data_IF_838630901902
#
_entry.id   IF_838630901902
#
_cell.length_a   1.000
_cell.length_b   1.000
_cell.length_c   1.000
_cell.angle_alpha   90.00
_cell.angle_beta   90.00
_cell.angle_gamma   90.00
#
_symmetry.space_group_name_H-M   'P 1'
#
loop_
_entity.id
_entity.type
_entity.pdbx_description
1 polymer ?
#
# COMPACT_ATOMS: atom_id res chain seq x y z
N UNK A 1 34.51 -21.16 1.22
CA UNK A 1 33.53 -20.37 1.76
C UNK A 1 32.20 -20.55 1.92
N UNK A 2 31.79 -21.48 1.82
CA UNK A 2 30.00 -21.68 1.42
C UNK A 2 29.41 -20.52 2.05
N UNK A 3 28.66 -20.20 0.27
CA UNK A 3 27.26 -19.41 0.57
C UNK A 3 26.53 -20.05 1.09
N UNK A 4 26.17 -19.94 2.45
CA UNK A 4 24.70 -19.71 2.98
C UNK A 4 24.00 -19.29 2.77
N UNK A 5 23.39 -19.69 1.29
CA UNK A 5 21.97 -19.37 1.56
C UNK A 5 20.88 -19.33 2.20
N UNK A 6 20.49 -18.32 2.73
CA UNK A 6 19.44 -17.77 3.54
C UNK A 6 18.09 -18.98 3.60
N UNK A 7 18.46 -19.95 4.26
CA UNK A 7 17.08 -20.53 4.58
C UNK A 7 16.17 -19.39 5.11
N UNK A 8 15.18 -18.72 4.20
CA UNK A 8 14.30 -17.88 3.66
C UNK A 8 12.78 -18.57 3.75
N UNK A 9 12.48 -19.88 4.23
CA UNK A 9 11.74 -20.45 3.98
C UNK A 9 10.37 -20.66 5.02
N UNK A 10 11.18 -20.01 6.38
CA UNK A 10 10.59 -20.85 7.85
C UNK A 10 9.26 -19.58 8.30
N UNK A 11 9.19 -18.31 7.62
CA UNK A 11 8.22 -17.45 8.03
C UNK A 11 7.32 -17.06 7.08
N UNK A 12 6.88 -17.77 5.34
CA UNK A 12 5.80 -17.36 5.21
C UNK A 12 5.72 -19.23 4.28
N UNK A 13 4.45 -19.35 4.42
CA UNK A 13 4.25 -20.69 3.61
C UNK A 13 4.47 -20.75 2.29
N UNK A 14 4.58 -21.58 1.70
CA UNK A 14 3.98 -22.40 -0.22
C UNK A 14 3.10 -21.22 -0.67
N UNK A 15 4.05 -20.54 -1.71
CA UNK A 15 2.94 -19.90 -2.52
C UNK A 15 1.80 -20.81 -3.00
N UNK A 16 0.81 -20.44 -3.46
CA UNK A 16 -0.46 -21.23 -3.89
C UNK A 16 -0.17 -20.51 -5.33
N UNK A 17 -1.15 -21.49 -6.24
CA UNK A 17 -1.58 -21.01 -7.50
C UNK A 17 -2.70 -19.66 -7.01
N UNK A 18 -2.47 -18.92 -8.31
CA UNK A 18 -3.67 -17.59 -8.30
C UNK A 18 -4.27 -17.36 -9.52
N UNK A 19 -5.38 -17.06 -9.45
CA UNK A 19 -6.33 -16.29 -10.18
C UNK A 19 -6.64 -14.77 -10.46
N UNK A 20 -6.52 -14.16 -11.84
CA UNK A 20 -6.40 -12.83 -11.53
C UNK A 20 -7.66 -12.38 -13.24
N UNK A 21 -8.16 -11.40 -12.55
CA UNK A 21 -9.51 -11.07 -13.60
C UNK A 21 -9.40 -9.84 -13.67
N UNK A 22 -9.67 -9.19 -14.83
CA UNK A 22 -9.40 -7.78 -15.20
C UNK A 22 -9.80 -7.28 -16.71
N UNK A 23 -10.46 -6.26 -16.96
CA UNK A 23 -10.88 -4.83 -15.35
C UNK A 23 -12.60 -5.99 -15.09
N UNK A 24 -12.22 -6.18 -13.43
CA UNK A 24 -13.67 -5.74 -13.55
C UNK A 24 -14.18 -4.01 -12.89
N UNK A 25 -15.53 -4.05 -13.12
CA UNK A 25 -15.88 -2.84 -13.79
C UNK A 25 -17.20 -2.48 -12.74
N UNK A 26 -17.14 -1.51 -11.97
CA UNK A 26 -17.46 -1.00 -11.02
C UNK A 26 -18.79 0.77 -11.59
N UNK A 27 -19.61 0.76 -11.97
CA UNK A 27 -20.27 2.09 -12.05
C UNK A 27 -20.39 2.94 -10.99
N UNK A 28 -19.72 3.80 -11.79
CA UNK A 28 -19.23 5.33 -10.86
C UNK A 28 -19.53 7.07 -11.59
N UNK A 29 -20.77 7.40 -11.13
CA UNK A 29 -21.42 8.37 -11.57
C UNK A 29 -20.57 9.41 -11.09
N UNK A 30 -20.41 9.27 -10.12
CA UNK A 30 -19.12 10.76 -8.94
C UNK A 30 -18.22 10.60 -9.46
N UNK A 31 -17.20 10.05 -10.17
CA UNK A 31 -15.88 10.44 -11.02
C UNK A 31 -16.19 10.58 -12.29
N UNK A 32 -17.29 10.36 -12.78
CA UNK A 32 -17.36 10.33 -14.71
C UNK A 32 -17.23 9.57 -15.26
N UNK A 33 -16.26 8.29 -14.55
CA UNK A 33 -15.56 7.56 -15.13
C UNK A 33 -16.10 6.10 -14.72
N UNK A 34 -16.18 4.86 -15.11
CA UNK A 34 -16.35 3.94 -14.53
C UNK A 34 -15.34 3.21 -13.35
N UNK A 35 -15.04 2.73 -12.57
CA UNK A 35 -14.18 2.18 -11.61
C UNK A 35 -13.88 0.53 -11.83
N UNK A 36 -12.11 0.76 -12.66
CA UNK A 36 -11.98 -0.48 -13.15
C UNK A 36 -10.89 -1.01 -11.87
N UNK A 37 -11.19 -2.17 -12.02
CA UNK A 37 -10.46 -3.28 -10.75
C UNK A 37 -9.25 -4.31 -11.31
N UNK A 38 -8.34 -5.09 -10.81
CA UNK A 38 -7.83 -6.26 -11.09
C UNK A 38 -8.21 -6.76 -9.65
N UNK A 39 -8.56 -7.87 -9.49
CA UNK A 39 -9.03 -8.90 -8.75
C UNK A 39 -7.75 -10.19 -8.98
N UNK A 40 -7.37 -10.55 -8.04
CA UNK A 40 -6.08 -11.34 -7.79
C UNK A 40 -6.61 -12.86 -6.46
N UNK A 41 -6.72 -13.81 -6.66
CA UNK A 41 -6.81 -14.82 -5.44
C UNK A 41 -6.03 -16.06 -5.51
N UNK A 42 -6.02 -16.97 -4.33
CA UNK A 42 -5.66 -17.63 -4.64
C UNK A 42 -6.93 -18.81 -5.36
N UNK A 43 -6.30 -19.91 -5.86
CA UNK A 43 -7.17 -20.55 -6.64
C UNK A 43 -8.07 -21.53 -5.78
N UNK A 44 -7.39 -22.18 -4.03
CA UNK A 44 -7.70 -22.45 -3.34
C UNK A 44 -7.86 -21.99 -1.80
N UNK A 45 -8.48 -22.50 -0.47
CA UNK A 45 -8.11 -21.85 0.37
C UNK A 45 -9.37 -21.24 1.26
N UNK A 46 -9.67 -21.20 2.01
CA UNK A 46 -11.25 -20.57 3.02
C UNK A 46 -11.02 -19.26 3.82
N UNK A 47 -11.65 -18.63 4.11
CA UNK A 47 -11.71 -17.72 5.20
C UNK A 47 -10.33 -16.05 4.28
N UNK A 48 -10.28 -16.35 3.08
CA UNK A 48 -9.07 -15.12 2.72
C UNK A 48 -9.64 -14.19 2.99
N UNK A 49 -8.30 -12.89 3.72
CA UNK A 49 -8.66 -11.84 4.04
C UNK A 49 -8.60 -11.09 2.85
N UNK A 50 -9.05 -9.88 2.84
CA UNK A 50 -8.94 -8.71 2.14
C UNK A 50 -8.05 -7.60 1.55
N UNK A 51 -7.07 -7.53 0.97
CA UNK A 51 -6.17 -6.30 0.56
C UNK A 51 -6.85 -5.27 -0.38
N UNK A 52 -7.19 -4.43 -0.53
CA UNK A 52 -7.25 -3.54 -1.62
C UNK A 52 -6.19 -2.21 -1.21
N UNK A 53 -5.38 -2.16 -2.66
CA UNK A 53 -4.26 -1.61 -3.22
C UNK A 53 -3.93 -0.48 -3.86
N UNK A 54 -3.41 0.82 -3.47
CA UNK A 54 -3.33 1.60 -4.23
C UNK A 54 -2.46 1.87 -4.93
N UNK A 55 -2.28 2.28 -5.97
CA UNK A 55 -0.71 2.37 -6.92
C UNK A 55 -0.02 3.57 -6.92
N UNK A 56 1.19 3.96 -6.99
CA UNK A 56 1.53 5.29 -7.15
C UNK A 56 0.62 5.90 -8.24
N UNK A 57 1.19 7.35 -8.11
CA UNK A 57 0.86 8.54 -9.03
C UNK A 57 1.16 7.78 -10.80
N UNK A 58 0.17 8.31 -11.44
CA UNK A 58 0.22 7.81 -12.68
C UNK A 58 0.26 6.19 -13.63
N UNK A 59 0.63 4.83 -12.30
CA UNK A 59 0.20 3.89 -12.93
C UNK A 59 -1.00 3.39 -12.20
N UNK A 60 -1.62 2.46 -12.65
CA UNK A 60 -2.84 1.45 -12.66
C UNK A 60 -2.77 0.00 -11.82
N UNK A 61 -3.96 -0.51 -12.11
CA UNK A 61 -4.04 -1.77 -11.77
C UNK A 61 -3.35 -2.61 -12.16
N UNK A 62 -2.45 -2.25 -13.24
CA UNK A 62 -1.65 -3.15 -14.03
C UNK A 62 -0.23 -3.76 -13.35
N UNK A 63 0.04 -2.27 -12.51
CA UNK A 63 1.53 -2.32 -11.46
C UNK A 63 1.27 -3.31 -10.48
N UNK A 64 2.53 -3.57 -9.73
CA UNK A 64 2.88 -3.76 -8.21
C UNK A 64 2.60 -5.18 -8.60
N UNK A 65 2.97 -6.08 -9.56
CA UNK A 65 2.62 -7.43 -9.25
C UNK A 65 3.80 -7.70 -8.61
N UNK A 66 5.16 -7.89 -8.24
CA UNK A 66 6.08 -8.44 -7.41
C UNK A 66 5.35 -8.27 -6.15
N UNK A 67 4.64 -7.36 -6.00
CA UNK A 67 4.02 -7.40 -4.02
C UNK A 67 3.14 -7.96 -4.23
N UNK A 68 1.80 -7.13 -4.98
CA UNK A 68 0.47 -7.77 -4.94
C UNK A 68 0.29 -9.18 -5.48
N UNK A 69 0.79 -9.58 -6.83
CA UNK A 69 1.03 -11.01 -6.89
C UNK A 69 1.38 -11.87 -5.57
N UNK A 70 2.35 -11.94 -4.90
CA UNK A 70 3.18 -12.14 -3.83
C UNK A 70 2.06 -12.62 -2.86
N UNK A 71 1.31 -11.30 -2.49
CA UNK A 71 -0.08 -11.42 -1.05
C UNK A 71 -0.44 -11.98 -2.05
N UNK A 72 -1.04 -12.07 -3.06
CA UNK A 72 -1.88 -13.10 -3.51
C UNK A 72 -1.65 -14.49 -3.29
N UNK A 73 -0.52 -15.23 -3.98
CA UNK A 73 0.00 -16.49 -3.97
C UNK A 73 0.19 -16.53 -2.22
N UNK A 74 0.04 -16.19 -1.37
CA UNK A 74 0.36 -16.25 0.04
C UNK A 74 -0.90 -16.35 1.17
N UNK A 75 -2.10 -16.36 0.03
CA UNK A 75 -3.69 -16.11 1.26
C UNK A 75 -4.32 -15.24 0.99
N UNK A 76 -4.15 -14.14 0.10
CA UNK A 76 -5.05 -13.30 0.48
C UNK A 76 -5.88 -12.75 -0.72
N UNK A 77 -6.89 -11.84 -0.83
CA UNK A 77 -7.62 -11.91 -1.87
C UNK A 77 -7.15 -9.97 -1.96
N UNK A 78 -6.32 -9.66 -3.25
CA UNK A 78 -5.51 -8.07 -3.65
C UNK A 78 -6.65 -7.85 -4.95
N UNK A 79 -7.12 -6.44 -4.23
CA UNK A 79 -8.01 -5.93 -5.45
C UNK A 79 -7.22 -4.23 -5.39
N UNK A 80 -6.88 -3.92 -6.72
CA UNK A 80 -6.37 -2.80 -7.46
C UNK A 80 -7.55 -2.29 -8.20
N UNK A 81 -7.48 -0.69 -7.78
CA UNK A 81 -8.48 0.09 -8.68
C UNK A 81 -7.28 0.72 -9.85
N UNK A 82 -7.72 1.46 -10.50
CA UNK A 82 -7.14 2.01 -11.90
C UNK A 82 -7.73 3.46 -11.47
N UNK A 83 -7.23 4.17 -10.54
CA UNK A 83 -7.43 6.07 -10.46
C UNK A 83 -7.20 6.71 -11.94
N UNK A 84 -7.77 8.06 -11.75
CA UNK A 84 -7.98 9.19 -12.43
C UNK A 84 -6.54 9.10 -13.25
N UNK A 85 -5.72 9.68 -11.99
CA UNK A 85 -4.56 9.95 -12.68
C UNK A 85 -3.97 9.13 -13.14
N UNK A 86 -3.93 7.74 -13.82
CA UNK A 86 -4.00 6.70 -14.61
C UNK A 86 -3.36 7.45 -15.83
N UNK A 87 -1.94 7.13 -16.46
CA UNK A 87 -1.65 7.27 -17.46
C UNK A 87 -2.44 6.42 -18.58
N UNK A 88 -2.39 5.47 -17.77
CA UNK A 88 -3.87 4.37 -18.76
C UNK A 88 -5.14 5.17 -19.60
N UNK A 89 -5.70 5.98 -18.39
CA UNK A 89 -6.95 6.35 -18.80
C UNK A 89 -6.68 7.89 -19.22
N UNK A 90 -5.82 8.61 -19.83
CA UNK A 90 -5.27 9.90 -20.62
C UNK A 90 -6.18 10.90 -20.17
N UNK A 91 -6.61 11.04 -19.21
CA UNK A 91 -7.48 12.49 -18.27
C UNK A 91 -6.02 13.67 -18.63
N UNK A 92 -6.58 14.98 -19.17
CA UNK A 92 -6.50 15.97 -19.65
C UNK A 92 -5.60 16.68 -18.35
N UNK A 93 -4.92 17.52 -17.60
CA UNK A 93 -4.30 18.43 -16.92
C UNK A 93 -5.31 19.43 -16.84
N UNK A 94 -5.78 19.79 -17.99
CA UNK A 94 -6.99 20.74 -17.90
C UNK A 94 -8.64 19.82 -17.39
N UNK A 95 -8.64 18.79 -16.95
CA UNK A 95 -9.75 18.11 -16.46
C UNK A 95 -10.20 18.84 -15.27
N UNK A 96 -11.66 19.26 -15.87
CA UNK A 96 -11.94 19.88 -14.25
C UNK A 96 -11.99 19.27 -13.00
N UNK A 97 -11.58 17.71 -13.26
CA UNK A 97 -11.56 16.41 -11.80
C UNK A 97 -10.19 16.86 -11.14
N UNK A 98 -9.43 17.14 -12.12
CA UNK A 98 -8.00 16.76 -11.64
C UNK A 98 -7.74 17.49 -10.32
N UNK A 99 -8.17 18.65 -10.13
CA UNK A 99 -8.09 19.62 -8.73
C UNK A 99 -8.41 18.54 -7.62
N UNK A 100 -9.14 17.40 -7.80
CA UNK A 100 -10.43 16.66 -6.39
C UNK A 100 -9.59 15.37 -7.06
N UNK A 101 -8.62 14.86 -7.69
CA UNK A 101 -8.20 13.46 -7.57
C UNK A 101 -7.99 12.83 -6.63
N UNK A 102 -7.14 13.57 -5.83
CA UNK A 102 -6.81 13.51 -4.49
C UNK A 102 -8.03 12.44 -3.92
N UNK A 103 -9.49 13.20 -4.20
CA UNK A 103 -10.60 12.73 -3.36
C UNK A 103 -11.51 11.82 -4.14
N UNK A 104 -10.87 11.43 -4.83
CA UNK A 104 -11.58 10.54 -5.83
C UNK A 104 -11.06 9.14 -5.76
N UNK A 105 -9.72 9.41 -5.40
CA UNK A 105 -8.30 7.88 -4.93
C UNK A 105 -9.47 7.28 -3.81
N UNK A 106 -9.70 8.04 -3.03
CA UNK A 106 -9.94 7.88 -1.60
C UNK A 106 -11.39 7.50 -1.34
N UNK A 107 -12.10 7.93 -2.67
CA UNK A 107 -13.85 7.33 -3.18
C UNK A 107 -13.52 6.29 -3.51
N UNK A 108 -12.63 5.69 -4.50
CA UNK A 108 -12.52 4.32 -5.17
C UNK A 108 -11.93 3.52 -3.83
N UNK A 109 -11.27 3.36 -3.08
CA UNK A 109 -11.07 2.56 -2.08
C UNK A 109 -12.37 2.81 -2.00
N UNK A 110 -13.22 3.81 -0.77
CA UNK A 110 -14.50 3.47 -0.30
C UNK A 110 -15.42 2.60 -1.26
N UNK A 111 -15.67 3.17 -2.45
CA UNK A 111 -16.28 2.31 -3.03
C UNK A 111 -16.47 0.75 -3.98
N UNK A 112 -15.02 0.41 -3.93
CA UNK A 112 -13.90 -0.99 -3.63
C UNK A 112 -15.17 -1.63 -2.43
N UNK A 113 -14.63 -0.93 -1.68
CA UNK A 113 -15.05 -1.83 -0.03
C UNK A 113 -16.68 -1.92 0.07
N UNK A 114 -17.31 -0.74 -0.40
CA UNK A 114 -18.68 -0.25 -0.43
C UNK A 114 -19.42 -1.80 -1.50
N UNK A 115 -18.69 -2.08 -2.14
CA UNK A 115 -18.88 -3.22 -3.26
C UNK A 115 -18.62 -4.63 -3.52
N UNK A 116 -17.76 -4.93 -2.25
CA UNK A 116 -17.04 -6.13 -1.87
C UNK A 116 -17.64 -7.37 -2.81
N UNK A 117 -18.99 -7.36 -2.28
CA UNK A 117 -19.97 -8.79 -2.90
C UNK A 117 -19.68 -8.73 -4.49
N UNK A 118 -20.00 -7.68 -5.01
CA UNK A 118 -19.72 -7.33 -6.68
C UNK A 118 -18.72 -8.27 -7.29
N UNK A 119 -17.08 -7.45 -6.38
CA UNK A 119 -15.91 -7.51 -7.09
C UNK A 119 -15.58 -8.89 -6.59
N UNK A 120 -15.90 -9.57 -5.39
CA UNK A 120 -15.62 -10.78 -5.34
C UNK A 120 -16.15 -12.20 -6.25
N UNK A 121 -17.18 -11.61 -6.49
CA UNK A 121 -18.13 -12.73 -7.59
C UNK A 121 -17.52 -12.35 -9.23
N UNK A 122 -16.53 -11.39 -8.86
CA UNK A 122 -15.91 -11.81 -10.56
C UNK A 122 -15.14 -12.96 -10.51
N UNK A 123 -14.56 -13.74 -9.24
CA UNK A 123 -13.90 -15.09 -9.81
C UNK A 123 -14.88 -16.01 -9.32
N UNK A 124 -15.46 -16.99 -9.92
CA UNK A 124 -16.38 -18.00 -9.51
C UNK A 124 -15.84 -18.72 -8.34
N UNK A 125 -16.98 -18.67 -7.49
CA UNK A 125 -16.83 -19.06 -5.88
C UNK A 125 -15.73 -18.34 -4.68
N UNK A 126 -15.15 -16.82 -5.40
CA UNK A 126 -14.78 -16.51 -4.16
C UNK A 126 -15.12 -15.82 -3.37
N UNK A 127 -16.55 -15.54 -3.43
CA UNK A 127 -17.06 -14.80 -2.70
C UNK A 127 -17.43 -15.84 -1.13
N UNK A 128 -17.48 -17.04 -1.17
CA UNK A 128 -17.90 -18.20 -0.37
C UNK A 128 -16.72 -17.98 0.23
N UNK A 129 -15.52 -18.16 -0.12
CA UNK A 129 -14.14 -17.81 0.46
C UNK A 129 -13.55 -17.29 0.61
N UNK A 130 -13.83 -15.82 0.45
CA UNK A 130 -13.43 -14.74 1.34
C UNK A 130 -14.18 -13.86 2.53
N UNK A 131 -12.91 -13.77 2.83
CA UNK A 131 -13.35 -13.02 4.53
C UNK A 131 -13.73 -11.41 4.48
N UNK A 132 -14.79 -10.78 3.62
CA UNK A 132 -15.39 -9.93 3.68
C UNK A 132 -15.01 -8.60 5.23
N UNK A 133 -15.06 -9.63 6.31
CA UNK A 133 -15.02 -8.49 7.19
C UNK A 133 -13.35 -8.34 7.93
N UNK A 134 -12.89 -9.14 7.00
CA UNK A 134 -10.61 -8.70 7.15
C UNK A 134 -10.58 -8.25 6.05
N UNK A 135 -10.14 -6.71 6.77
CA UNK A 135 -10.12 -6.20 4.86
C UNK A 135 -8.89 -5.27 5.60
N UNK A 136 -7.70 -5.10 4.89
CA UNK A 136 -6.65 -4.07 5.05
C UNK A 136 -6.60 -3.18 3.55
N UNK A 137 -6.10 -1.71 3.64
CA UNK A 137 -5.54 -1.12 2.86
C UNK A 137 -4.18 -1.69 2.58
N UNK A 138 -3.77 -0.74 1.52
CA UNK A 138 -2.42 -1.11 1.10
C UNK A 138 -2.13 0.30 -0.07
N UNK A 139 -0.69 0.72 0.28
CA UNK A 139 -0.55 1.49 -1.26
C UNK A 139 1.38 1.84 -1.23
N UNK A 140 1.70 2.58 -2.34
CA UNK A 140 2.71 3.13 -2.69
C UNK A 140 2.84 4.72 -2.46
N UNK A 141 3.46 5.47 -2.14
CA UNK A 141 3.74 6.83 -2.29
C UNK A 141 2.68 7.50 -2.56
N UNK A 142 1.65 7.90 -3.74
CA UNK A 142 0.32 8.92 -3.83
C UNK A 142 -0.53 7.80 -3.13
N UNK A 143 -0.51 6.59 -3.72
CA UNK A 143 -1.45 5.09 -3.14
C UNK A 143 -1.12 4.73 -1.43
N UNK A 144 -0.02 5.21 -0.87
CA UNK A 144 -0.40 5.36 0.92
C UNK A 144 -0.82 6.42 1.18
N UNK A 145 -0.86 7.67 0.57
CA UNK A 145 -1.79 8.58 1.33
C UNK A 145 -3.10 8.22 0.91
N UNK A 146 -3.52 7.95 -0.31
CA UNK A 146 -4.78 7.57 -0.40
C UNK A 146 -5.42 6.64 0.74
N UNK A 147 -4.45 5.62 0.81
CA UNK A 147 -4.73 4.55 1.80
C UNK A 147 -4.73 4.97 3.19
N UNK A 148 -4.06 5.71 3.72
CA UNK A 148 -4.15 6.69 4.99
C UNK A 148 -5.52 7.22 5.44
N UNK A 149 -5.79 7.86 4.26
CA UNK A 149 -7.02 7.95 4.62
C UNK A 149 -8.20 7.60 5.18
N UNK A 150 -8.35 6.41 4.90
CA UNK A 150 -8.97 5.43 5.31
C UNK A 150 -9.07 4.81 6.45
N UNK A 151 -7.14 4.83 7.07
CA UNK A 151 -6.69 4.64 8.50
C UNK A 151 -7.48 5.87 9.70
N UNK A 152 -7.69 6.75 9.04
CA UNK A 152 -7.71 7.93 9.74
C UNK A 152 -7.07 9.58 9.45
N UNK A 153 -6.09 9.28 8.56
CA UNK A 153 -5.42 10.45 8.09
C UNK A 153 -6.31 11.55 7.52
N UNK A 154 -5.74 12.78 7.74
CA UNK A 154 -7.01 13.76 7.27
C UNK A 154 -6.16 14.66 6.06
N UNK A 155 -6.34 15.45 5.73
CA UNK A 155 -6.35 16.13 4.15
C UNK A 155 -6.54 17.41 4.98
N UNK A 156 -5.69 18.41 5.49
CA UNK A 156 -5.66 19.84 5.80
C UNK A 156 -6.39 20.75 5.06
N UNK A 157 -6.68 21.93 4.97
CA UNK A 157 -6.57 23.07 3.98
C UNK A 157 -4.96 23.76 3.79
N UNK A 158 -5.18 23.99 2.27
CA UNK A 158 -6.31 24.49 1.89
C UNK A 158 -6.81 23.36 0.59
N UNK A 159 -6.79 22.35 0.43
CA UNK A 159 -7.05 21.32 -0.53
C UNK A 159 -8.26 20.60 0.73
N UNK A 160 -8.50 20.46 1.63
CA UNK A 160 -8.95 19.69 2.12
C UNK A 160 -9.88 19.95 3.74
N UNK A 161 -10.45 19.74 4.18
CA UNK A 161 -11.17 20.54 5.90
C UNK A 161 -10.28 19.71 6.98
N UNK A 162 -9.73 19.96 7.81
CA UNK A 162 -9.19 19.36 9.10
C UNK A 162 -10.42 18.32 9.48
N UNK A 163 -11.44 18.67 9.38
CA UNK A 163 -12.87 18.06 10.18
C UNK A 163 -13.94 16.72 9.17
N UNK A 164 -12.73 16.81 8.21
CA UNK A 164 -13.33 16.04 6.87
C UNK A 164 -12.75 14.15 6.86
N UNK A 165 -13.36 13.39 7.13
CA UNK A 165 -13.20 12.34 7.79
C UNK A 165 -13.55 11.16 6.81
N UNK A 166 -11.87 10.96 6.34
CA UNK A 166 -12.63 9.38 5.56
C UNK A 166 -12.62 7.60 6.47
N UNK A 167 -12.29 7.93 7.22
CA UNK A 167 -11.73 6.76 7.58
C UNK A 167 -13.04 5.65 7.59
N UNK A 168 -12.71 4.25 7.70
CA UNK A 168 -13.55 3.08 7.12
C UNK A 168 -13.59 2.22 8.85
N UNK A 169 -14.49 2.16 9.48
CA UNK A 169 -14.24 1.18 10.46
C UNK A 169 -14.28 -0.30 10.02
N UNK A 170 -14.71 -0.85 8.61
CA UNK A 170 -14.12 -2.32 8.31
C UNK A 170 -12.56 -2.45 7.71
N UNK A 171 -11.91 -1.33 7.85
CA UNK A 171 -10.68 -1.05 7.96
C UNK A 171 -9.86 -1.47 8.84
N UNK A 172 -9.30 -2.72 9.39
CA UNK A 172 -8.66 -3.16 10.52
C UNK A 172 -6.73 -2.58 10.58
N UNK A 173 -6.79 -2.98 8.88
CA UNK A 173 -4.89 -2.57 9.17
C UNK A 173 -4.18 -1.80 7.73
N UNK A 174 -3.37 -1.29 7.67
CA UNK A 174 -2.77 -0.40 6.91
C UNK A 174 -1.32 -0.74 6.45
N UNK A 175 -0.73 -1.35 5.44
CA UNK A 175 0.56 -1.35 4.65
C UNK A 175 1.01 -0.09 3.65
N UNK A 176 1.68 0.97 4.52
CA UNK A 176 1.87 2.59 3.39
C UNK A 176 3.51 2.04 3.69
N UNK A 177 3.26 2.38 1.94
CA UNK A 177 4.83 1.86 1.25
C UNK A 177 5.45 3.63 1.11
N UNK A 178 6.18 4.15 1.36
CA UNK A 178 6.46 5.67 1.27
C UNK A 178 5.82 6.55 1.38
N UNK A 179 4.40 6.61 2.44
CA UNK A 179 4.02 7.46 2.79
C UNK A 179 4.03 9.19 2.98
N UNK A 180 3.40 9.98 2.18
CA UNK A 180 4.59 11.38 2.28
C UNK A 180 4.19 11.97 3.75
N UNK A 181 5.12 12.62 4.01
CA UNK A 181 5.09 13.30 5.48
C UNK A 181 4.46 15.06 5.45
N UNK A 182 4.46 15.22 6.81
CA UNK A 182 3.98 16.63 7.15
C UNK A 182 3.84 17.86 6.02
N UNK A 183 3.25 18.73 5.74
CA UNK A 183 3.26 19.79 4.86
C UNK A 183 4.23 20.63 5.38
N UNK A 184 3.61 21.09 6.18
CA UNK A 184 4.23 22.37 7.34
C UNK A 184 5.43 23.54 5.88
N UNK A 185 6.88 23.52 6.66
CA UNK A 185 7.62 24.32 5.57
C UNK A 185 7.95 23.41 5.03
N UNK A 186 7.94 21.91 4.82
CA UNK A 186 8.98 20.98 4.50
C UNK A 186 8.71 20.36 3.21
N UNK A 187 7.73 21.18 2.21
CA UNK A 187 7.21 20.79 0.94
C UNK A 187 7.88 21.74 0.36
N UNK A 188 8.44 21.76 -0.78
CA UNK A 188 8.98 22.70 -2.18
C UNK A 188 8.29 23.83 -2.46
N UNK A 189 8.38 25.03 -2.94
CA UNK A 189 6.76 25.96 -3.56
C UNK A 189 6.82 25.61 -4.37
N UNK A 190 6.84 24.15 -5.41
CA UNK A 190 6.14 23.75 -6.40
C UNK A 190 5.71 22.45 -6.28
N UNK A 191 5.82 21.70 -4.79
CA UNK A 191 4.81 20.87 -4.59
C UNK A 191 3.96 21.40 -3.64
N UNK A 192 3.89 22.88 -2.74
CA UNK A 192 2.92 22.85 -2.45
C UNK A 192 2.24 23.44 -3.25
N UNK A 193 2.43 24.60 -4.27
CA UNK A 193 1.52 24.65 -5.61
C UNK A 193 0.58 23.53 -6.56
N UNK A 194 1.40 22.72 -6.82
CA UNK A 194 0.84 21.45 -7.59
C UNK A 194 0.53 20.17 -6.81
N UNK A 195 0.47 20.49 -5.24
CA UNK A 195 -0.01 18.98 -4.55
C UNK A 195 -0.33 19.63 -3.62
N UNK A 196 -1.59 20.67 -3.21
CA UNK A 196 -2.11 21.55 -2.33
C UNK A 196 -2.76 20.20 -0.99
N UNK A 197 -3.14 19.18 -1.53
CA UNK A 197 -3.93 17.93 -0.86
C UNK A 197 -2.41 17.27 -0.17
N UNK A 198 -1.02 17.62 -0.70
CA UNK A 198 0.18 16.75 -0.10
C UNK A 198 -0.05 17.60 1.64
N UNK A 199 -1.26 18.38 2.70
CA UNK A 199 -0.85 18.65 3.45
C UNK A 199 -1.91 17.59 4.91
N UNK A 200 -1.25 16.30 5.06
CA UNK A 200 -1.63 15.18 5.65
C UNK A 200 -1.26 15.88 7.26
N UNK A 201 -2.61 15.44 8.32
CA UNK A 201 -2.77 15.52 8.91
C UNK A 201 -3.03 14.00 9.94
N UNK A 202 -1.97 13.23 10.93
CA UNK A 202 -2.14 12.41 11.09
C UNK A 202 -2.68 11.65 12.75
N UNK A 203 -2.84 12.95 13.12
CA UNK A 203 -3.20 13.08 14.79
C UNK A 203 -4.44 12.07 14.96
N UNK A 204 -5.46 11.50 13.82
CA UNK A 204 -6.27 10.65 14.13
C UNK A 204 -6.23 9.41 13.07
N UNK A 205 -5.33 9.01 12.71
CA UNK A 205 -4.91 7.53 12.02
C UNK A 205 -4.62 6.68 13.44
N UNK A 206 -5.83 6.36 13.67
CA UNK A 206 -5.72 5.11 14.77
C UNK A 206 -5.20 3.93 14.51
N UNK A 207 -5.86 3.69 13.27
CA UNK A 207 -6.13 2.16 12.36
C UNK A 207 -4.35 1.56 12.95
N UNK A 208 -3.94 0.04 13.20
CA UNK A 208 -2.59 -0.04 13.02
C UNK A 208 -2.24 -0.36 11.60
N UNK A 209 -1.53 0.64 11.74
CA UNK A 209 -0.52 0.17 10.48
C UNK A 209 1.03 -0.04 10.51
N UNK A 210 1.45 -0.82 9.00
CA UNK A 210 3.13 -1.15 9.04
C UNK A 210 3.44 0.36 8.08
N UNK A 211 4.29 1.30 8.46
CA UNK A 211 4.98 2.12 7.50
C UNK A 211 6.31 1.63 7.17
N UNK A 212 6.63 1.67 5.12
CA UNK A 212 7.86 1.00 5.15
C UNK A 212 8.48 2.35 4.60
N UNK A 213 9.72 2.64 4.74
CA UNK A 213 10.39 4.34 4.00
C UNK A 213 11.73 3.16 3.50
N UNK A 214 12.47 3.44 2.15
CA UNK A 214 13.44 3.65 2.19
C UNK A 214 14.86 4.58 2.78
N UNK A 215 15.78 4.44 3.51
CA UNK A 215 16.41 5.50 3.95
C UNK A 215 17.32 6.54 2.88
N UNK A 216 17.40 6.50 1.57
CA UNK A 216 17.84 6.54 0.40
C UNK A 216 16.89 7.73 -0.29
N UNK A 217 15.35 7.30 -0.20
CA UNK A 217 14.31 7.76 -0.56
C UNK A 217 14.46 9.07 -0.40
N UNK A 218 14.84 10.29 -1.53
CA UNK A 218 15.07 11.63 -1.42
C UNK A 218 13.71 11.96 -2.52
N UNK A 219 12.69 12.50 -1.64
CA UNK A 219 11.49 13.60 -2.35
C UNK A 219 12.06 14.78 -2.92
N UNK A 220 11.45 14.79 -4.22
CA UNK A 220 11.24 16.03 -4.98
C UNK A 220 11.16 16.84 -4.59
N UNK A 221 9.61 16.36 -3.63
CA UNK A 221 8.92 17.28 -3.30
C UNK A 221 8.76 17.82 -1.87
N UNK A 222 9.75 17.10 -0.81
CA UNK A 222 10.14 17.77 0.30
C UNK A 222 11.56 18.63 0.10
N UNK A 223 11.62 19.62 1.28
CA UNK A 223 12.98 20.05 1.46
C UNK A 223 13.88 19.36 2.70
N UNK A 224 13.34 18.43 3.29
CA UNK A 224 13.71 17.39 4.30
C UNK A 224 14.58 16.23 3.11
N UNK A 225 15.36 14.90 4.01
CA UNK A 225 15.79 14.04 3.82
C UNK A 225 14.95 13.06 3.95
N UNK A 226 15.36 11.65 3.87
CA UNK A 226 14.69 9.90 4.27
C UNK A 226 14.11 10.35 5.19
N UNK A 227 14.04 11.03 6.70
CA UNK A 227 13.33 11.42 7.60
C UNK A 227 11.72 11.79 7.31
N UNK A 228 11.89 12.57 6.44
CA UNK A 228 9.91 12.85 5.92
C UNK A 228 9.10 11.81 5.65
N UNK A 229 9.75 10.78 5.17
CA UNK A 229 8.83 9.48 5.00
C UNK A 229 8.62 8.55 6.64
N UNK A 230 8.65 9.17 7.75
CA UNK A 230 8.52 8.60 9.01
C UNK A 230 7.45 9.17 9.84
N UNK A 231 7.37 10.75 9.19
CA UNK A 231 6.38 11.27 9.87
C UNK A 231 5.02 10.58 10.39
N UNK A 232 4.57 9.93 9.91
CA UNK A 232 3.14 8.85 10.21
C UNK A 232 3.24 8.09 10.83
N UNK A 233 4.74 7.57 11.10
CA UNK A 233 4.80 6.63 12.40
C UNK A 233 5.15 7.33 13.52
N UNK A 234 5.37 8.79 13.98
CA UNK A 234 5.84 9.26 14.86
C UNK A 234 4.79 10.17 15.59
N UNK A 235 3.93 10.59 14.33
CA UNK A 235 2.31 11.40 14.71
C UNK A 235 1.32 10.99 14.69
N UNK A 236 1.37 9.14 14.48
CA UNK A 236 -0.11 8.82 14.26
C UNK A 236 0.00 8.40 15.78
N UNK A 237 -1.48 8.10 16.66
CA UNK A 237 -1.76 7.38 17.64
C UNK A 237 -2.24 5.90 16.79
N UNK A 238 -1.89 5.13 18.29
CA UNK A 238 -2.29 3.82 18.19
C UNK A 238 -1.35 2.55 17.55
N UNK A 239 -1.10 1.12 17.13
CA UNK A 239 0.20 0.68 17.01
C UNK A 239 0.03 0.97 15.50
N UNK A 240 1.61 1.42 15.99
CA UNK A 240 2.42 1.77 14.46
C UNK A 240 3.39 0.91 14.03
N UNK A 241 3.97 0.23 13.36
CA UNK A 241 5.60 -0.34 12.96
C UNK A 241 6.08 0.62 11.51
N UNK A 242 7.22 0.32 11.93
CA UNK A 242 8.36 1.10 10.98
C UNK A 242 9.57 -0.09 10.45
N UNK A 243 8.98 -0.28 9.10
CA UNK A 243 10.08 -0.87 8.36
C UNK A 243 10.95 0.19 7.60
N UNK A 244 12.35 0.26 8.09
CA UNK A 244 12.96 1.19 7.25
C UNK A 244 14.03 -0.24 6.67
N UNK A 245 14.09 0.20 5.56
CA UNK A 245 14.89 -0.66 4.19
C UNK A 245 16.10 0.31 4.07
N UNK A 246 17.55 -0.42 4.32
CA UNK A 246 18.62 0.16 3.99
C UNK A 246 19.34 0.44 1.97
N UNK A 247 19.40 1.49 1.85
CA UNK A 247 19.52 1.92 0.34
C UNK A 247 18.98 1.77 -0.46
N UNK A 248 17.30 1.65 0.13
CA UNK A 248 16.38 1.49 -0.71
C UNK A 248 16.16 2.98 -1.10
N UNK A 249 15.85 3.41 -2.67
CA UNK A 249 14.97 4.63 -2.83
C UNK A 249 13.54 4.73 -2.78
N UNK A 250 12.84 5.34 -3.68
CA UNK A 250 11.61 5.46 -3.69
C UNK A 250 10.81 4.53 -4.19
N UNK A 251 11.46 3.50 -4.82
CA UNK A 251 11.02 2.24 -6.18
C UNK A 251 10.79 1.08 -5.01
N UNK A 252 11.48 1.24 -3.59
CA UNK A 252 11.86 0.09 -2.78
C UNK A 252 12.24 -1.30 -3.09
N UNK A 253 13.06 -0.96 -4.43
CA UNK A 253 14.00 -2.61 -4.98
C UNK A 253 13.34 -2.42 -6.13
N UNK A 254 12.10 -1.95 -7.05
CA UNK A 254 11.40 -2.52 -7.73
C UNK A 254 9.66 -2.93 -7.67
N UNK A 255 9.37 -3.11 -6.69
CA UNK A 255 8.05 -3.62 -6.13
C UNK A 255 6.72 -2.93 -7.35
N UNK A 256 7.34 -2.43 -8.27
CA UNK A 256 6.02 -1.61 -8.62
C UNK A 256 6.40 -2.35 -10.27
N UNK A 257 7.69 -3.05 -10.99
CA UNK A 257 7.35 -3.72 -12.15
C UNK A 257 8.49 -4.91 -11.95
N UNK A 258 7.54 -5.94 -12.56
CA UNK A 258 8.34 -7.36 -12.80
C UNK A 258 8.90 -6.84 -13.92
N UNK A 259 10.55 -6.55 -13.82
CA UNK A 259 11.95 -6.24 -15.26
C UNK A 259 12.65 -7.79 -15.19
N UNK A 260 13.15 -8.26 -15.94
CA UNK A 260 14.07 -8.97 -16.08
C UNK A 260 15.30 -8.34 -16.34
N UNK A 261 15.23 -6.80 -16.63
CA UNK A 261 16.12 -6.08 -16.79
C UNK A 261 15.96 -4.76 -15.39
N UNK A 262 16.91 -4.54 -14.69
CA UNK A 262 17.09 -3.51 -13.62
C UNK A 262 16.02 -2.50 -14.59
N UNK A 263 15.23 -1.91 -13.95
CA UNK A 263 14.83 -0.52 -14.47
C UNK A 263 15.38 0.91 -14.05
N UNK A 264 16.08 0.49 -13.37
CA UNK A 264 16.92 1.37 -12.00
C UNK A 264 18.10 0.99 -12.00
N UNK A 265 19.62 1.63 -11.62
CA UNK A 265 20.42 1.00 -10.27
C UNK A 265 19.76 0.70 -8.95
N UNK A 266 18.90 1.06 -8.80
CA UNK A 266 18.29 0.77 -6.97
C UNK A 266 17.65 -0.57 -7.49
N UNK A 267 17.17 -1.23 -8.45
CA UNK A 267 15.98 -2.58 -8.65
C UNK A 267 17.13 -3.63 -7.73
N UNK A 268 16.49 -4.03 -6.91
CA UNK A 268 17.42 -4.84 -5.61
C UNK A 268 16.60 -5.94 -4.91
N UNK A 269 16.15 -7.67 -5.66
CA UNK A 269 15.85 -8.36 -5.60
C UNK A 269 15.54 -8.64 -3.85
N UNK A 270 16.60 -8.49 -3.50
CA UNK A 270 16.77 -8.49 -1.45
C UNK A 270 16.01 -7.52 -0.74
N UNK A 271 15.73 -6.73 -1.44
CA UNK A 271 14.93 -5.31 -1.00
C UNK A 271 13.36 -6.16 -1.41
N UNK A 272 12.99 -6.29 -2.58
CA UNK A 272 12.02 -6.67 -2.83
C UNK A 272 11.23 -7.79 -1.71
N UNK A 273 12.24 -9.04 -2.03
CA UNK A 273 11.74 -9.77 -1.02
C UNK A 273 11.95 -9.70 0.43
N UNK A 274 12.53 -8.81 1.13
CA UNK A 274 11.99 -8.25 2.23
C UNK A 274 10.81 -7.60 2.34
N UNK A 275 10.63 -6.64 1.74
CA UNK A 275 9.24 -5.92 1.54
C UNK A 275 8.69 -6.92 1.65
N UNK A 276 8.27 -8.26 1.05
CA UNK A 276 7.21 -9.14 0.32
C UNK A 276 6.73 -9.92 1.61
N UNK A 277 7.75 -10.01 2.28
CA UNK A 277 7.77 -11.06 3.26
C UNK A 277 7.39 -10.14 4.70
N UNK A 278 7.77 -9.35 5.20
CA UNK A 278 7.79 -8.48 6.22
C UNK A 278 6.50 -7.92 6.09
N UNK A 279 5.47 -7.37 4.84
CA UNK A 279 4.32 -7.27 4.59
C UNK A 279 3.24 -7.97 4.90
N UNK A 280 3.86 -9.63 4.44
CA UNK A 280 2.65 -10.67 4.85
C UNK A 280 2.75 -11.12 5.58
N UNK A 281 3.75 -10.94 7.23
CA UNK A 281 3.79 -11.31 7.99
C UNK A 281 3.08 -10.74 8.91
N UNK A 282 3.11 -9.30 8.33
CA UNK A 282 2.16 -8.12 9.49
C UNK A 282 0.65 -8.13 8.74
N UNK A 283 0.57 -8.38 7.71
CA UNK A 283 -0.60 -8.73 6.60
C UNK A 283 -1.81 -9.60 7.75
N UNK A 284 -0.95 -10.86 7.32
CA UNK A 284 -1.24 -12.23 8.12
C UNK A 284 -1.73 -12.46 9.69
N UNK A 285 -0.65 -11.40 10.50
CA UNK A 285 -1.17 -11.27 12.26
C UNK A 285 -2.40 -10.33 12.40
N UNK A 286 -2.04 -9.18 11.12
CA UNK A 286 -3.36 -7.63 11.90
C UNK A 286 -4.42 -8.61 11.29
N UNK A 287 -4.53 -9.12 10.21
CA UNK A 287 -5.91 -9.40 9.55
C UNK A 287 -6.24 -11.07 10.38
N UNK A 288 -5.56 -11.25 11.68
CA UNK A 288 -6.07 -12.48 12.44
C UNK A 288 -5.83 -13.74 11.15
N UNK A 289 -4.97 -13.95 10.41
CA UNK A 289 -4.61 -15.13 9.80
C UNK A 289 -3.71 -16.14 10.88
N UNK A 290 -2.70 -15.46 10.82
CA UNK A 290 -1.84 -16.49 11.63
C UNK A 290 -0.86 -15.19 12.88
N UNK A 291 -1.44 -15.30 14.36
CA UNK A 291 -0.64 -14.12 14.66
C UNK A 291 0.70 -14.31 15.50
N UNK A 292 1.10 -15.82 14.78
CA UNK A 292 2.39 -16.14 15.26
C UNK A 292 3.77 -15.49 13.79
N UNK A 293 3.05 -15.09 12.85
CA UNK A 293 3.93 -14.56 11.73
C UNK A 293 4.86 -13.36 12.25
N UNK A 294 4.16 -12.44 12.57
CA UNK A 294 4.67 -11.35 12.66
C UNK A 294 5.97 -11.05 13.95
N UNK A 295 5.53 -11.17 15.02
CA UNK A 295 6.92 -12.02 15.99
C UNK A 295 8.09 -12.56 15.03
N UNK A 296 7.78 -13.84 14.47
CA UNK A 296 8.61 -14.39 13.93
C UNK A 296 9.30 -13.80 13.28
N UNK A 297 8.71 -13.50 11.89
CA UNK A 297 9.32 -12.29 11.00
C UNK A 297 10.64 -11.01 11.78
N UNK A 298 9.43 -10.73 12.94
CA UNK A 298 10.45 -9.84 13.74
C UNK A 298 12.15 -10.44 14.09
N UNK A 299 11.86 -11.45 14.71
CA UNK A 299 13.13 -12.43 15.56
C UNK A 299 13.95 -12.55 14.70
N UNK A 300 13.82 -13.13 12.98
CA UNK A 300 14.33 -13.41 11.82
C UNK A 300 15.19 -12.15 11.47
N UNK A 301 14.59 -11.20 11.12
CA UNK A 301 15.20 -9.92 10.74
C UNK A 301 15.98 -9.55 12.07
N UNK A 302 15.89 -9.57 13.15
CA UNK A 302 17.09 -9.20 14.01
C UNK A 302 17.56 -10.03 14.35
N UNK A 303 18.31 -11.47 13.96
CA UNK A 303 19.15 -12.12 13.80
C UNK A 303 20.17 -12.05 12.78
N UNK A 304 19.59 -11.31 11.76
CA UNK A 304 20.36 -11.38 10.75
C UNK A 304 21.60 -10.46 10.94
N UNK A 305 23.32 -11.24 10.17
CA UNK A 305 24.37 -10.69 10.64
C UNK A 305 24.38 -9.04 9.60
N UNK A 306 23.52 -8.66 8.67
CA UNK A 306 23.83 -8.15 7.88
C UNK A 306 22.33 -7.29 7.20
N UNK A 307 21.47 -7.03 7.24
CA UNK A 307 19.77 -6.97 7.58
C UNK A 307 19.92 -6.36 6.15
N UNK A 308 19.16 -6.09 5.36
CA UNK A 308 18.78 -5.52 4.49
C UNK A 308 17.62 -3.72 4.70
N UNK A 309 17.21 -4.17 6.36
CA UNK A 309 16.51 -3.50 6.70
C UNK A 309 16.46 -3.57 8.30
N UNK A 310 15.49 -2.59 9.16
CA UNK A 310 15.07 -2.21 10.41
C UNK A 310 13.82 -2.55 10.64
N UNK A 311 13.49 -3.01 11.65
CA UNK A 311 11.79 -2.86 11.94
C UNK A 311 12.08 -2.25 13.73
N UNK A 312 10.90 -1.31 13.60
CA UNK A 312 10.63 -0.18 15.01
C UNK A 312 9.38 -0.76 15.47
N UNK A 313 8.85 -0.42 16.40
CA UNK A 313 7.65 -0.86 17.10
C UNK A 313 7.56 0.74 18.42
N UNK A 314 6.07 1.22 17.76
CA UNK A 314 5.67 1.70 19.03
C UNK A 314 5.23 0.84 20.37
N UNK A 315 6.11 1.12 21.52
CA UNK A 315 5.77 0.09 22.94
C UNK A 315 4.28 0.46 23.46
#
# INVERSE_FOLDING_TARGET
MTNSALDTNAVVDQATATVSVRPVVLPSSQRGDDLQLRVTAPQEGNDLPVVVFSHGFGFSMDAYGPLTDFWAAHGFVVIQPTHLDSVSLGLAPTDPRAPQIWRHRIQDLAQTVDNLDTVLAAIPGLADRADANRIAVAGHSYGATTASALLGARVLPPAGDANEDFSDARVSAGVLLCLAGLAADDLTPIATQMFPFMNPSFEHMATPALIVAGDADQSPLSTRGPDWWLDAYQHSPGKKSLLTLFRADHALGGIHAYGTVPQSESDNPITVALVQRITTAYLRNALHVDETSWPAAQDELARQSSPAGQLCQDS
#
